data_IF_268080087047
#
_entry.id   IF_268080087047
#
_cell.length_a   1.000
_cell.length_b   1.000
_cell.length_c   1.000
_cell.angle_alpha   90.00
_cell.angle_beta   90.00
_cell.angle_gamma   90.00
#
_symmetry.space_group_name_H-M   'P 1'
#
loop_
_entity.id
_entity.type
_entity.pdbx_description
1 polymer ?
#
# COMPACT_ATOMS: atom_id res chain seq x y z
N UNK A 1 15.12 13.27 28.49
CA UNK A 1 16.44 12.46 28.05
C UNK A 1 16.26 11.32 27.27
N UNK A 2 17.10 11.32 26.54
CA UNK A 2 16.56 9.99 25.31
C UNK A 2 16.80 8.38 26.15
N UNK A 3 15.87 7.60 25.96
CA UNK A 3 15.90 6.09 26.28
C UNK A 3 16.72 5.56 25.61
N UNK A 4 18.12 4.96 26.04
CA UNK A 4 18.43 4.26 25.14
C UNK A 4 18.26 2.80 25.13
N UNK A 5 18.33 2.61 26.56
CA UNK A 5 18.14 0.99 26.43
C UNK A 5 16.21 0.18 26.50
N UNK A 6 16.33 -0.67 25.79
CA UNK A 6 15.49 -1.08 25.01
C UNK A 6 14.86 -1.81 26.48
N UNK A 7 13.20 -1.59 26.43
CA UNK A 7 12.01 -2.16 27.20
C UNK A 7 11.09 -2.40 26.75
N UNK A 8 10.12 -3.48 27.24
CA UNK A 8 8.97 -4.22 26.56
C UNK A 8 8.04 -3.16 26.23
N UNK A 9 7.84 -2.61 27.52
CA UNK A 9 6.88 -1.43 27.73
C UNK A 9 6.83 -0.08 26.67
N UNK A 10 8.46 0.13 26.24
CA UNK A 10 8.53 1.45 25.40
C UNK A 10 8.42 0.74 24.46
N UNK A 11 8.36 -0.69 23.80
CA UNK A 11 8.69 -0.78 22.80
C UNK A 11 6.81 -1.44 22.41
N UNK A 12 5.70 -1.62 23.14
CA UNK A 12 4.69 -1.87 23.37
C UNK A 12 4.22 -0.54 22.81
N UNK A 13 4.45 0.98 23.96
CA UNK A 13 3.90 1.63 23.68
C UNK A 13 4.55 2.63 22.24
N UNK A 14 5.41 2.49 21.59
CA UNK A 14 5.90 2.86 20.68
C UNK A 14 5.06 2.29 19.25
N UNK A 15 4.90 0.98 19.34
CA UNK A 15 3.55 0.16 18.65
C UNK A 15 2.35 0.58 18.59
N UNK A 16 1.77 1.11 19.35
CA UNK A 16 0.75 1.41 20.58
C UNK A 16 0.24 3.08 19.24
N UNK A 17 1.40 3.56 19.27
CA UNK A 17 1.06 4.79 18.67
C UNK A 17 1.66 4.84 17.18
N UNK A 18 2.58 3.94 16.75
CA UNK A 18 2.29 3.57 15.24
C UNK A 18 0.77 3.05 14.60
N UNK A 19 0.35 1.94 15.43
CA UNK A 19 -1.14 1.20 15.19
C UNK A 19 -2.15 2.63 15.22
N UNK A 20 -2.07 3.40 15.94
CA UNK A 20 -3.07 5.06 15.53
C UNK A 20 -2.49 6.11 15.19
N UNK A 21 -1.64 5.70 13.74
CA UNK A 21 -1.61 6.57 12.98
C UNK A 21 -0.04 7.31 12.94
N UNK A 22 0.35 7.58 14.27
CA UNK A 22 1.91 8.05 14.56
C UNK A 22 3.01 7.84 13.73
N UNK A 23 3.57 9.15 12.77
CA UNK A 23 5.20 8.67 12.18
C UNK A 23 6.03 8.17 13.18
N UNK A 24 6.98 7.64 12.83
CA UNK A 24 8.00 7.27 13.91
C UNK A 24 8.87 8.22 14.44
N UNK A 25 9.21 9.28 13.30
CA UNK A 25 9.84 10.32 13.49
C UNK A 25 8.74 11.36 14.12
N UNK A 26 7.23 11.52 14.60
CA UNK A 26 6.46 12.22 15.94
C UNK A 26 6.78 11.43 17.07
N UNK A 27 6.95 10.14 17.06
CA UNK A 27 6.86 9.42 18.08
C UNK A 27 8.38 9.88 19.10
N UNK A 28 9.82 9.51 17.80
CA UNK A 28 10.88 9.96 18.60
C UNK A 28 10.99 11.20 18.97
N UNK A 29 10.11 12.19 18.53
CA UNK A 29 10.29 13.50 18.77
C UNK A 29 9.59 14.03 20.28
N UNK A 30 8.75 12.95 21.14
CA UNK A 30 8.60 13.02 22.06
C UNK A 30 9.41 13.03 22.97
N UNK A 31 9.48 13.67 24.33
CA UNK A 31 10.04 13.66 25.73
C UNK A 31 10.04 11.82 26.15
N UNK A 32 10.97 11.47 26.61
CA UNK A 32 10.94 10.15 27.28
C UNK A 32 10.61 9.11 25.98
N UNK A 33 10.99 9.59 24.66
CA UNK A 33 10.92 8.27 23.85
C UNK A 33 12.30 8.17 23.05
N UNK A 34 12.88 7.07 22.47
CA UNK A 34 13.96 6.72 22.24
C UNK A 34 13.96 7.65 20.90
N UNK A 35 15.33 7.83 20.54
CA UNK A 35 15.71 8.34 18.67
C UNK A 35 15.45 7.19 17.79
N UNK A 36 15.49 8.11 16.89
CA UNK A 36 15.25 6.81 15.65
C UNK A 36 15.81 6.00 15.43
N UNK A 37 17.50 5.99 15.69
CA UNK A 37 18.82 4.90 15.32
C UNK A 37 18.48 4.02 16.10
N UNK A 38 18.15 4.43 17.74
CA UNK A 38 17.53 3.41 18.40
C UNK A 38 16.51 2.13 18.41
N UNK A 39 15.29 3.20 17.96
CA UNK A 39 14.76 2.19 17.54
C UNK A 39 14.95 1.28 16.15
N UNK A 40 15.24 1.95 15.03
CA UNK A 40 15.92 0.72 14.20
C UNK A 40 17.10 -0.11 14.33
N UNK A 41 17.49 0.40 15.58
CA UNK A 41 18.89 -0.72 16.27
C UNK A 41 17.97 -1.91 16.77
N UNK A 42 17.28 -1.52 17.38
CA UNK A 42 16.10 -2.49 18.21
C UNK A 42 15.60 -3.51 17.20
N UNK A 43 15.29 -2.87 16.53
CA UNK A 43 13.96 -3.95 14.99
C UNK A 43 15.37 -4.38 14.33
N UNK A 44 16.73 -4.07 14.45
CA UNK A 44 17.49 -5.42 13.87
C UNK A 44 17.73 -6.74 14.69
N UNK A 45 17.86 -6.11 16.38
CA UNK A 45 18.49 -7.03 17.14
C UNK A 45 17.29 -8.03 17.81
N UNK A 46 15.97 -7.09 18.03
CA UNK A 46 14.76 -8.06 18.63
C UNK A 46 13.76 -8.37 17.52
N UNK A 47 13.78 -9.70 17.39
CA UNK A 47 12.61 -9.94 16.44
C UNK A 47 11.54 -9.90 17.12
N UNK A 48 11.03 -10.89 18.53
CA UNK A 48 9.77 -9.78 19.52
C UNK A 48 9.39 -8.87 18.80
N UNK A 49 10.21 -7.74 19.04
CA UNK A 49 9.71 -6.27 18.64
C UNK A 49 9.43 -6.08 16.81
N UNK A 50 10.31 -6.62 15.87
CA UNK A 50 10.11 -6.67 14.75
C UNK A 50 8.38 -7.16 14.63
N UNK A 51 8.26 -8.56 15.35
CA UNK A 51 6.73 -9.23 14.91
C UNK A 51 5.63 -7.99 15.45
N UNK A 52 5.71 -7.41 16.31
CA UNK A 52 5.10 -6.33 16.96
C UNK A 52 5.03 -5.38 16.32
N UNK A 53 5.92 -4.62 15.70
CA UNK A 53 6.25 -3.61 14.93
C UNK A 53 5.70 -4.11 13.70
N UNK A 54 5.73 -5.18 13.05
CA UNK A 54 4.95 -5.31 11.63
C UNK A 54 3.60 -5.54 11.80
N UNK A 55 3.15 -6.12 13.03
CA UNK A 55 0.95 -5.74 13.28
C UNK A 55 1.18 -4.39 13.59
N UNK A 56 1.81 -3.66 14.31
CA UNK A 56 1.20 -2.12 14.53
C UNK A 56 1.56 -1.28 13.34
N UNK A 57 2.02 -1.41 11.88
CA UNK A 57 1.94 -1.02 11.06
C UNK A 57 0.77 -1.56 9.94
N UNK A 58 0.31 -2.86 9.96
CA UNK A 58 -0.50 -3.59 9.60
C UNK A 58 -1.94 -2.68 9.92
N UNK A 59 -1.82 -2.77 11.49
CA UNK A 59 -2.87 -1.84 12.15
C UNK A 59 -3.38 -0.37 11.88
N UNK A 60 -1.72 0.25 11.51
CA UNK A 60 -1.66 1.80 10.83
C UNK A 60 -2.33 2.13 9.55
N UNK A 61 -2.67 0.76 9.07
CA UNK A 61 -3.46 0.92 7.35
C UNK A 61 -4.66 0.98 7.62
N UNK A 62 -4.87 0.35 8.45
CA UNK A 62 -6.90 0.31 8.90
C UNK A 62 -6.76 1.72 9.90
N UNK A 63 -6.05 2.35 10.42
CA UNK A 63 -6.49 3.89 11.20
C UNK A 63 -6.44 4.96 10.11
N UNK A 64 -5.17 4.76 8.60
CA UNK A 64 -5.45 5.15 8.11
C UNK A 64 -6.99 5.61 6.97
N UNK A 65 -7.35 3.87 6.63
CA UNK A 65 -8.52 4.10 6.41
C UNK A 65 -9.67 4.72 6.84
N UNK A 66 -9.98 4.79 8.29
CA UNK A 66 -10.62 5.76 8.71
C UNK A 66 -10.33 7.49 8.93
N UNK A 67 -9.26 7.73 9.05
CA UNK A 67 -8.65 8.95 8.39
C UNK A 67 -9.04 9.55 6.93
N UNK A 68 -8.83 8.36 6.26
CA UNK A 68 -9.55 8.70 4.70
C UNK A 68 -10.94 9.41 4.73
N UNK A 69 -11.83 8.53 5.09
CA UNK A 69 -13.38 8.60 5.07
C UNK A 69 -13.35 10.01 5.88
N UNK A 70 -13.07 10.45 7.15
CA UNK A 70 -12.84 11.40 7.75
C UNK A 70 -12.51 12.73 7.02
N UNK A 71 -11.59 12.56 6.54
CA UNK A 71 -11.02 13.68 5.55
C UNK A 71 -11.67 13.88 4.34
N UNK A 72 -12.04 12.96 4.00
CA UNK A 72 -13.36 13.16 2.29
C UNK A 72 -14.59 13.42 2.78
N UNK A 73 -15.20 13.32 3.79
CA UNK A 73 -16.52 13.95 4.55
C UNK A 73 -16.04 15.10 4.62
N UNK A 74 -15.28 15.54 5.10
CA UNK A 74 -15.02 17.03 6.18
C UNK A 74 -14.42 17.93 5.05
N UNK A 75 -15.86 18.86 4.81
CA UNK A 75 -16.17 20.05 3.52
C UNK A 75 -16.55 21.69 4.32
N UNK A 76 -16.06 21.25 5.93
CA UNK A 76 -15.71 22.34 6.87
C UNK A 76 -15.09 23.91 6.18
N UNK A 77 -14.15 23.36 5.64
CA UNK A 77 -13.48 24.35 5.29
C UNK A 77 -12.87 24.88 3.56
N UNK A 78 -13.97 23.65 2.89
CA UNK A 78 -13.86 23.89 1.52
C UNK A 78 -14.31 25.21 0.64
N UNK A 79 -15.04 26.09 1.27
CA UNK A 79 -15.34 27.48 1.04
C UNK A 79 -15.06 28.76 1.98
N UNK A 80 -13.97 29.61 1.16
CA UNK A 80 -13.85 31.12 1.89
C UNK A 80 -15.17 31.58 1.89
N UNK A 81 -15.81 32.23 2.99
CA UNK A 81 -16.54 33.21 2.50
C UNK A 81 -16.56 34.40 2.14
N UNK A 82 -16.59 35.41 1.75
CA UNK A 82 -16.41 36.43 1.21
C UNK A 82 -17.79 37.58 1.03
N UNK A 83 -17.19 38.85 1.43
CA UNK A 83 -18.48 39.92 1.57
C UNK A 83 -19.35 39.89 0.07
N UNK A 84 -18.94 39.75 -1.01
CA UNK A 84 -19.72 40.10 -2.29
C UNK A 84 -19.80 38.78 -2.73
N UNK A 85 -19.07 37.35 -2.56
CA UNK A 85 -19.49 35.89 -3.18
C UNK A 85 -18.17 35.12 -2.00
N UNK A 86 -18.97 33.83 -2.10
CA UNK A 86 -18.03 32.39 -2.03
C UNK A 86 -17.33 32.25 -2.82
N UNK A 87 -16.24 31.86 -2.73
CA UNK A 87 -15.35 31.51 -3.37
C UNK A 87 -14.97 30.07 -2.96
N UNK A 88 -14.35 28.77 -3.81
CA UNK A 88 -13.71 27.30 -3.42
C UNK A 88 -12.35 27.94 -2.46
N UNK A 89 -12.12 27.46 -1.59
CA UNK A 89 -11.01 27.47 -1.08
C UNK A 89 -9.94 26.10 -1.43
N UNK A 90 -9.02 26.56 -2.91
CA UNK A 90 -8.69 25.52 -3.66
C UNK A 90 -7.11 24.72 -2.84
N UNK A 91 -6.39 25.55 -1.89
CA UNK A 91 -5.53 24.88 -1.32
C UNK A 91 -6.04 23.79 -0.11
N UNK A 92 -7.21 23.90 0.10
CA UNK A 92 -7.84 23.39 1.21
C UNK A 92 -8.18 22.23 0.39
N UNK A 93 -9.04 21.96 -0.36
CA UNK A 93 -9.66 20.80 -1.31
C UNK A 93 -7.95 20.42 -2.15
N UNK A 94 -6.94 21.09 -2.26
CA UNK A 94 -5.98 20.57 -2.68
C UNK A 94 -5.14 19.63 -1.59
N UNK A 95 -5.15 20.41 -0.39
CA UNK A 95 -4.46 19.54 0.79
C UNK A 95 -5.08 18.26 1.10
N UNK A 96 -6.45 18.25 1.28
CA UNK A 96 -7.43 17.48 1.89
C UNK A 96 -7.15 16.06 0.66
N UNK A 97 -7.13 15.76 -0.48
CA UNK A 97 -6.71 15.74 -1.56
C UNK A 97 -5.44 14.66 -1.46
N UNK A 98 -4.31 15.63 -1.10
CA UNK A 98 -3.06 15.05 -1.40
C UNK A 98 -2.85 13.74 0.20
N UNK A 99 -3.46 14.49 0.92
CA UNK A 99 -3.85 13.89 2.35
C UNK A 99 -4.43 11.86 1.97
N UNK A 100 -5.68 11.98 1.22
CA UNK A 100 -6.29 11.01 1.13
C UNK A 100 -5.11 10.40 0.48
N UNK A 101 -4.85 11.00 -1.01
CA UNK A 101 -3.18 10.69 -2.08
C UNK A 101 -2.01 9.37 -1.17
N UNK A 102 -2.10 10.30 -0.43
CA UNK A 102 -0.71 9.64 0.25
C UNK A 102 -0.87 8.69 1.55
N UNK A 103 -2.09 8.84 2.02
CA UNK A 103 -2.48 7.59 2.68
C UNK A 103 -2.93 6.52 2.18
N UNK A 104 -3.38 6.58 1.25
CA UNK A 104 -3.83 5.22 0.39
C UNK A 104 -2.91 4.88 -0.35
N UNK A 105 -1.80 5.39 -0.88
CA UNK A 105 -0.21 4.97 -1.25
C UNK A 105 0.19 4.44 -0.17
N UNK A 106 0.03 4.84 1.17
CA UNK A 106 1.02 4.30 2.50
C UNK A 106 0.13 3.22 2.72
N UNK A 107 -1.10 3.33 2.69
CA UNK A 107 -1.70 1.70 3.12
C UNK A 107 -1.08 0.72 2.32
N UNK A 108 -1.07 0.66 0.61
CA UNK A 108 -0.73 -0.43 -0.34
C UNK A 108 0.67 -1.18 0.16
N UNK A 109 1.46 -0.17 0.89
CA UNK A 109 2.54 -0.80 1.18
C UNK A 109 2.72 -1.33 2.80
N UNK A 110 2.04 -0.78 3.13
CA UNK A 110 2.10 -1.17 4.83
C UNK A 110 1.11 -2.64 4.58
N UNK A 111 0.28 -2.66 4.33
CA UNK A 111 -0.87 -3.90 3.96
C UNK A 111 -1.10 -4.42 2.53
N UNK A 112 -0.05 -4.93 1.92
CA UNK A 112 -0.27 -4.66 0.10
C UNK A 112 -0.94 -5.88 0.14
N UNK A 113 -0.86 -7.25 1.24
CA UNK A 113 -2.28 -8.09 0.72
C UNK A 113 -3.86 -7.37 0.65
N UNK A 114 -3.59 -6.65 1.15
CA UNK A 114 -5.49 -6.32 1.50
C UNK A 114 -5.59 -4.92 0.54
N UNK A 115 -4.81 -3.74 0.37
CA UNK A 115 -4.62 -2.64 -0.08
C UNK A 115 -4.13 -2.39 -1.14
N UNK A 116 -2.74 -3.21 -1.68
CA UNK A 116 -2.23 -3.74 -2.65
C UNK A 116 -2.85 -3.42 -4.31
N UNK A 117 -2.63 -3.23 -5.37
CA UNK A 117 -2.70 -2.88 -6.37
C UNK A 117 -2.76 -4.84 -6.99
N UNK A 118 -3.86 -4.88 -7.13
CA UNK A 118 -4.09 -6.16 -8.45
C UNK A 118 -4.38 -6.31 -9.82
N UNK A 119 -2.91 -6.60 -10.10
CA UNK A 119 -2.65 -6.85 -11.94
C UNK A 119 -3.14 -7.92 -11.87
N UNK A 120 -4.48 -7.43 -12.80
CA UNK A 120 -5.23 -9.23 -13.57
C UNK A 120 -4.48 -9.23 -14.61
N UNK A 121 -3.56 -10.67 -14.53
CA UNK A 121 -3.19 -11.08 -15.79
C UNK A 121 -3.70 -12.11 -16.63
N UNK A 122 -4.54 -11.56 -17.45
CA UNK A 122 -5.73 -12.48 -18.44
C UNK A 122 -5.13 -11.81 -19.80
N UNK A 123 -5.17 -13.10 -20.45
CA UNK A 123 -5.10 -12.90 -21.84
C UNK A 123 -6.11 -13.73 -22.83
N UNK A 124 -6.74 -12.88 -23.96
CA UNK A 124 -8.36 -13.51 -24.25
C UNK A 124 -9.13 -14.21 -22.90
N UNK A 125 -9.26 -13.57 -21.31
CA UNK A 125 -10.29 -14.08 -20.84
C UNK A 125 -9.67 -15.19 -20.15
N UNK A 126 -8.37 -16.02 -20.05
CA UNK A 126 -7.58 -16.65 -19.51
C UNK A 126 -6.44 -16.24 -18.45
N UNK A 127 -6.53 -16.90 -17.20
CA UNK A 127 -5.22 -16.71 -16.67
C UNK A 127 -3.73 -16.77 -16.67
N UNK A 128 -2.76 -15.89 -17.22
CA UNK A 128 -1.98 -16.25 -17.42
C UNK A 128 -0.67 -16.83 -16.32
N UNK A 129 -1.48 -16.97 -15.20
CA UNK A 129 -0.54 -17.86 -13.80
C UNK A 129 -1.38 -19.63 -13.92
N UNK A 130 -0.85 -19.84 -15.17
CA UNK A 130 -0.75 -21.25 -15.34
C UNK A 130 0.30 -22.19 -14.54
N UNK A 131 0.01 -23.33 -13.87
CA UNK A 131 0.66 -24.24 -13.28
C UNK A 131 1.51 -24.73 -14.71
N UNK A 132 3.23 -25.44 -14.48
CA UNK A 132 3.58 -26.21 -15.13
C UNK A 132 3.03 -27.19 -15.96
N UNK A 133 2.11 -27.68 -15.71
CA UNK A 133 1.29 -28.80 -16.36
C UNK A 133 0.78 -27.89 -18.19
N UNK A 134 0.15 -27.01 -17.48
CA UNK A 134 -1.31 -26.04 -17.94
C UNK A 134 0.03 -25.13 -18.99
N UNK A 135 1.01 -24.43 -18.63
CA UNK A 135 1.77 -23.87 -19.94
C UNK A 135 2.28 -24.98 -20.34
N UNK A 136 2.46 -25.81 -20.53
CA UNK A 136 3.44 -27.21 -21.26
C UNK A 136 2.07 -27.50 -22.32
N UNK A 137 0.70 -27.62 -21.64
CA UNK A 137 -0.86 -28.00 -22.57
C UNK A 137 -1.14 -26.89 -23.24
N UNK A 138 -0.88 -25.59 -23.15
CA UNK A 138 -0.87 -24.40 -23.88
C UNK A 138 0.20 -24.32 -25.44
N UNK A 139 1.20 -24.56 -24.72
CA UNK A 139 2.23 -24.34 -25.73
C UNK A 139 2.50 -25.26 -26.86
N UNK A 140 1.50 -26.54 -26.61
CA UNK A 140 1.33 -27.39 -27.69
C UNK A 140 -0.04 -27.26 -28.11
N UNK A 141 -0.52 -26.59 -27.65
CA UNK A 141 -1.92 -26.18 -28.25
C UNK A 141 -1.37 -25.02 -29.20
N UNK A 142 -0.86 -24.61 -29.30
CA UNK A 142 0.10 -22.86 -30.18
C UNK A 142 0.73 -23.44 -31.23
N UNK A 143 1.45 -24.27 -30.91
CA UNK A 143 2.35 -25.37 -31.38
C UNK A 143 1.81 -25.92 -32.80
N UNK A 144 0.72 -26.78 -31.95
CA UNK A 144 0.03 -27.29 -33.27
C UNK A 144 -1.32 -26.22 -33.84
N UNK A 145 -1.47 -25.52 -33.17
CA UNK A 145 -2.60 -25.07 -33.93
C UNK A 145 -1.12 -23.98 -35.33
N UNK A 146 -0.41 -23.59 -34.84
CA UNK A 146 0.60 -22.80 -35.66
C UNK A 146 1.08 -23.73 -36.86
N UNK A 147 1.30 -25.48 -36.76
CA UNK A 147 1.98 -25.86 -37.70
C UNK A 147 0.63 -26.27 -38.49
N UNK A 148 -0.68 -26.18 -38.24
CA UNK A 148 -2.15 -26.12 -38.95
C UNK A 148 -2.33 -25.09 -39.84
N UNK A 149 -2.05 -23.87 -39.36
CA UNK A 149 -2.10 -22.76 -40.09
C UNK A 149 -0.93 -22.72 -41.38
N UNK A 150 0.19 -23.28 -41.15
CA UNK A 150 0.79 -23.68 -42.13
C UNK A 150 0.77 -24.86 -43.26
N UNK A 151 0.22 -25.16 -42.70
CA UNK A 151 0.17 -26.69 -43.18
C UNK A 151 -1.68 -26.01 -44.58
N UNK A 152 -2.12 -25.44 -44.00
CA UNK A 152 -3.47 -24.71 -44.64
C UNK A 152 -2.68 -23.55 -45.82
N UNK A 153 -1.70 -22.45 -45.01
CA UNK A 153 -0.85 -21.85 -46.40
C UNK A 153 -0.07 -22.42 -47.43
N UNK A 154 0.58 -23.59 -47.16
CA UNK A 154 1.14 -24.46 -48.59
C UNK A 154 0.27 -24.80 -49.36
N UNK A 155 -1.20 -25.44 -48.92
CA UNK A 155 -2.37 -25.37 -50.38
C UNK A 155 -2.78 -24.48 -51.26
N UNK A 156 -2.48 -23.33 -50.71
CA UNK A 156 -2.98 -22.26 -51.64
C UNK A 156 -2.64 -21.57 -52.62
N UNK A 157 -1.14 -22.04 -53.29
CA UNK A 157 -0.52 -21.03 -54.14
C UNK A 157 -0.76 -21.98 -55.47
N UNK A 158 -1.79 -23.28 -55.90
CA UNK A 158 -1.79 -23.65 -57.07
C UNK A 158 -3.36 -23.64 -57.42
N UNK A 159 -3.73 -22.47 -57.38
CA UNK A 159 -5.48 -22.22 -58.34
C UNK A 159 -4.57 -20.89 -59.17
#
# INVERSE_FOLDING_TARGET
>A
MAHSTYTPDLAAEICKRIALGDSLRTICDLDSMPDQTTVYRWLREREDFRQQYARAREDQAEHYLDEIITISDDSSRDTIHGEDRDMPNSEWIARSRLRVDARKWAMSKLAPKKYGDKLDLTSAGESLNLTPEQRQSKMAAIAAAAAKRRAEDDGSDLV
#
